data_IF_264767337179
#
_entry.id   IF_264767337179
#
_cell.length_a   1.000
_cell.length_b   1.000
_cell.length_c   1.000
_cell.angle_alpha   90.00
_cell.angle_beta   90.00
_cell.angle_gamma   90.00
#
_symmetry.space_group_name_H-M   'P 1'
#
loop_
_entity.id
_entity.type
_entity.pdbx_description
1 polymer ?
#
# COMPACT_ATOMS: atom_id res chain seq x y z
N UNK A 1 21.99 -15.76 13.58
CA UNK A 1 20.94 -15.51 13.77
C UNK A 1 20.70 -13.99 13.28
N UNK A 2 20.19 -13.85 13.04
CA UNK A 2 20.40 -11.63 12.53
C UNK A 2 20.55 -10.50 13.47
N UNK A 3 21.26 -10.00 13.80
CA UNK A 3 21.64 -9.04 15.01
C UNK A 3 20.38 -8.07 15.13
N UNK A 4 20.24 -8.25 16.11
CA UNK A 4 18.88 -7.24 16.63
C UNK A 4 19.42 -5.85 16.29
N UNK A 5 18.19 -4.84 15.33
CA UNK A 5 18.65 -3.66 15.55
C UNK A 5 17.90 -2.86 16.57
N UNK A 6 18.67 -1.72 17.17
CA UNK A 6 18.13 -1.12 18.08
C UNK A 6 16.87 -0.41 17.77
N UNK A 7 15.73 -0.33 19.13
CA UNK A 7 14.44 0.67 18.21
C UNK A 7 15.32 2.18 17.89
N UNK A 8 15.91 2.85 18.80
CA UNK A 8 16.32 4.40 18.05
C UNK A 8 17.13 4.23 17.14
N UNK A 9 17.73 3.22 16.49
CA UNK A 9 18.66 3.01 15.09
C UNK A 9 17.31 2.65 14.00
N UNK A 10 16.21 1.86 14.17
CA UNK A 10 15.27 2.16 13.25
C UNK A 10 14.05 3.70 13.20
N UNK A 11 13.60 4.15 14.45
CA UNK A 11 13.59 5.11 14.04
C UNK A 11 14.17 6.31 13.95
N UNK A 12 15.36 6.41 13.74
CA UNK A 12 16.55 7.07 13.53
C UNK A 12 16.30 7.10 11.73
N UNK A 13 16.14 5.90 11.14
CA UNK A 13 16.36 5.75 9.86
C UNK A 13 14.58 6.22 9.36
N UNK A 14 13.96 5.66 10.29
CA UNK A 14 12.59 6.07 9.54
C UNK A 14 12.21 7.34 9.36
N UNK A 15 12.78 8.26 10.56
CA UNK A 15 12.70 9.70 10.55
C UNK A 15 13.35 10.25 9.24
N UNK A 16 14.76 9.69 8.94
CA UNK A 16 15.12 10.36 8.02
C UNK A 16 14.62 10.04 6.56
N UNK A 17 14.10 8.75 6.57
CA UNK A 17 13.35 8.63 5.13
C UNK A 17 12.07 9.43 4.59
N UNK A 18 11.41 9.89 5.99
CA UNK A 18 10.08 10.80 6.22
C UNK A 18 10.53 12.12 6.06
N UNK A 19 11.57 12.54 6.29
CA UNK A 19 11.98 13.96 5.51
C UNK A 19 12.67 14.28 4.89
N UNK A 20 12.66 13.04 3.83
CA UNK A 20 13.27 13.07 2.48
C UNK A 20 14.83 12.89 2.54
N UNK A 21 15.79 12.93 3.80
CA UNK A 21 17.17 12.39 3.80
C UNK A 21 17.76 11.00 3.31
N UNK A 22 16.87 10.34 2.10
CA UNK A 22 17.52 9.23 1.68
C UNK A 22 19.02 8.73 1.92
N UNK A 23 20.27 9.92 1.40
CA UNK A 23 21.35 9.42 1.66
C UNK A 23 22.12 9.03 2.62
N UNK A 24 21.37 9.77 3.59
CA UNK A 24 21.95 9.95 5.08
C UNK A 24 21.32 8.66 5.95
N UNK A 25 19.61 8.39 5.09
CA UNK A 25 19.10 7.08 5.83
C UNK A 25 19.72 5.47 4.96
N UNK A 26 20.38 5.62 3.97
CA UNK A 26 20.88 4.38 3.71
C UNK A 26 22.25 4.16 4.48
N UNK A 27 22.77 5.00 4.35
CA UNK A 27 24.18 5.49 4.97
C UNK A 27 24.17 4.47 6.51
N UNK A 28 23.47 4.54 7.10
CA UNK A 28 23.10 4.19 8.24
C UNK A 28 22.91 2.25 7.99
N UNK A 29 21.86 2.46 7.22
CA UNK A 29 21.35 0.77 6.78
C UNK A 29 22.89 0.44 6.00
N UNK A 30 23.40 0.98 4.95
CA UNK A 30 24.52 -0.41 4.67
C UNK A 30 25.36 -0.19 5.65
N UNK A 31 25.77 0.31 6.89
CA UNK A 31 26.73 -0.09 8.03
C UNK A 31 25.96 -1.16 8.90
N UNK A 32 24.69 -1.67 8.80
CA UNK A 32 23.93 -2.49 9.53
C UNK A 32 24.48 -3.91 8.48
N UNK A 33 24.02 -3.33 7.35
CA UNK A 33 24.05 -4.58 6.35
C UNK A 33 25.65 -5.06 6.31
N UNK A 34 26.70 -4.10 6.02
CA UNK A 34 28.38 -4.12 6.45
C UNK A 34 28.59 -5.27 7.35
N UNK A 35 27.77 -5.10 8.53
CA UNK A 35 27.62 -6.13 10.26
C UNK A 35 27.54 -7.32 9.65
N UNK A 36 26.40 -7.36 9.57
CA UNK A 36 25.13 -8.24 9.02
C UNK A 36 24.25 -8.06 7.76
N UNK A 37 25.16 -8.73 6.23
CA UNK A 37 24.67 -9.08 5.25
C UNK A 37 22.97 -9.36 4.95
N UNK A 38 22.79 -10.35 5.67
CA UNK A 38 21.71 -11.41 5.35
C UNK A 38 20.38 -10.22 6.46
N UNK A 39 20.80 -9.63 7.11
CA UNK A 39 19.81 -8.83 8.28
C UNK A 39 18.49 -8.25 7.49
N UNK A 40 17.52 -9.12 7.81
CA UNK A 40 16.30 -8.85 6.89
C UNK A 40 15.31 -7.69 7.47
N UNK A 41 15.61 -7.00 8.79
CA UNK A 41 14.98 -5.44 9.15
C UNK A 41 15.56 -4.38 8.00
N UNK A 42 17.12 -4.56 7.73
CA UNK A 42 18.22 -3.58 7.20
C UNK A 42 17.66 -3.71 5.61
N UNK A 43 17.52 -4.95 5.49
CA UNK A 43 17.12 -4.90 4.14
C UNK A 43 15.59 -5.26 3.55
N UNK A 44 14.34 -4.66 4.48
CA UNK A 44 13.47 -4.31 4.31
C UNK A 44 13.76 -2.53 4.18
N UNK A 45 14.49 -1.83 5.08
CA UNK A 45 14.69 -0.67 5.37
C UNK A 45 15.15 0.07 3.81
N UNK A 46 16.33 -0.83 4.18
CA UNK A 46 17.12 -0.30 2.51
C UNK A 46 16.11 -0.54 0.92
N UNK A 47 15.02 -1.77 1.04
CA UNK A 47 14.64 -1.75 0.23
C UNK A 47 13.32 -0.44 0.09
N UNK A 48 12.34 -0.03 1.19
CA UNK A 48 11.29 1.09 1.12
C UNK A 48 11.83 2.48 0.93
N UNK A 49 13.10 2.79 1.71
CA UNK A 49 14.39 4.04 1.17
C UNK A 49 14.29 4.15 -0.37
N UNK A 50 15.07 2.75 -1.25
CA UNK A 50 15.59 2.95 -2.01
C UNK A 50 13.99 3.17 -3.32
N UNK A 51 12.55 2.54 -2.85
CA UNK A 51 11.82 2.37 -3.25
C UNK A 51 11.08 3.56 -3.55
N UNK A 52 11.38 5.09 -2.35
CA UNK A 52 10.97 5.78 -2.14
C UNK A 52 11.79 6.96 -3.35
N UNK A 53 12.90 6.71 -3.42
CA UNK A 53 14.09 7.05 -4.32
C UNK A 53 13.73 6.68 -5.91
N UNK A 54 12.87 6.07 -5.80
CA UNK A 54 12.02 5.39 -7.12
C UNK A 54 13.56 4.75 -7.88
N UNK A 55 14.09 3.95 -7.24
CA UNK A 55 15.53 2.88 -7.27
C UNK A 55 14.92 1.65 -7.83
N UNK A 56 13.95 1.83 -8.45
CA UNK A 56 12.88 0.19 -8.59
C UNK A 56 14.16 -1.21 -8.86
N UNK A 57 15.53 -0.83 -9.91
CA UNK A 57 16.40 -1.89 -10.18
C UNK A 57 16.83 -1.89 -8.63
N UNK A 58 16.98 -1.51 -7.68
CA UNK A 58 18.49 -1.71 -6.53
C UNK A 58 16.90 -2.38 -5.39
N UNK A 59 15.93 -1.65 -5.61
CA UNK A 59 14.41 -2.78 -4.47
C UNK A 59 14.39 -3.89 -5.43
N UNK A 60 14.10 -4.06 -6.34
CA UNK A 60 14.21 -5.32 -6.89
C UNK A 60 15.61 -6.04 -6.44
N UNK A 61 16.65 -5.61 -6.28
CA UNK A 61 17.72 -6.66 -6.34
C UNK A 61 17.60 -7.04 -4.74
N UNK A 62 17.23 -5.85 -3.95
CA UNK A 62 17.39 -6.24 -2.77
C UNK A 62 16.05 -7.41 -2.15
N UNK A 63 15.04 -7.19 -2.79
CA UNK A 63 13.76 -8.26 -2.55
C UNK A 63 13.97 -9.59 -3.03
N UNK A 64 14.82 -9.48 -4.37
CA UNK A 64 15.26 -10.72 -4.77
C UNK A 64 16.25 -11.81 -4.34
N UNK A 65 17.50 -10.93 -3.63
CA UNK A 65 18.50 -11.57 -2.51
C UNK A 65 17.51 -11.53 -1.05
N UNK A 66 16.51 -11.68 -0.63
CA UNK A 66 16.06 -11.82 0.70
C UNK A 66 14.85 -13.03 0.04
N UNK A 67 14.58 -13.24 -1.30
CA UNK A 67 13.72 -14.10 -1.62
C UNK A 67 14.36 -15.48 -2.01
N UNK A 68 15.84 -15.27 -2.60
CA UNK A 68 16.58 -16.32 -2.35
C UNK A 68 16.68 -16.84 -0.98
N UNK A 69 16.79 -16.18 0.81
CA UNK A 69 17.25 -16.52 1.02
C UNK A 69 16.03 -17.07 2.37
N UNK A 70 14.97 -16.81 1.93
CA UNK A 70 13.30 -17.49 2.69
C UNK A 70 12.25 -17.62 1.57
N UNK A 71 13.30 -18.78 0.92
CA UNK A 71 11.68 -19.33 -0.18
C UNK A 71 10.27 -19.08 0.43
N UNK A 72 10.05 -18.14 -0.35
CA UNK A 72 8.20 -17.92 0.01
C UNK A 72 7.47 -17.54 1.11
N UNK A 73 8.78 -16.68 1.66
CA UNK A 73 8.47 -15.69 2.47
C UNK A 73 7.19 -14.38 2.16
N UNK A 74 5.81 -14.57 2.54
CA UNK A 74 5.03 -13.56 2.10
C UNK A 74 5.32 -12.41 2.12
N UNK A 75 5.91 -11.83 2.59
CA UNK A 75 6.28 -9.88 2.86
C UNK A 75 7.07 -10.30 1.63
N UNK A 76 8.13 -11.10 1.74
CA UNK A 76 8.54 -10.63 0.22
C UNK A 76 8.07 -10.79 -1.17
N UNK A 77 7.06 -12.30 -0.79
CA UNK A 77 6.09 -12.12 -2.41
C UNK A 77 5.45 -10.56 -2.47
N UNK A 78 5.19 -10.12 -1.58
CA UNK A 78 4.26 -8.68 -1.67
C UNK A 78 5.02 -7.92 -1.99
N UNK A 79 6.10 -7.26 -0.89
CA UNK A 79 6.91 -6.20 -1.76
C UNK A 79 7.49 -6.71 -3.59
N UNK A 80 8.00 -8.02 -4.01
CA UNK A 80 8.23 -8.09 -4.96
C UNK A 80 6.88 -8.02 -6.00
N UNK A 81 5.52 -8.32 -5.86
CA UNK A 81 4.47 -8.12 -6.48
C UNK A 81 4.09 -6.38 -6.19
N UNK A 82 4.42 -5.71 -5.62
CA UNK A 82 4.33 -4.06 -5.88
C UNK A 82 5.56 -3.96 -6.37
N UNK A 83 6.35 -3.92 -6.77
CA UNK A 83 7.59 -3.14 -7.12
C UNK A 83 7.45 -3.92 -8.81
N UNK A 84 6.73 -4.75 -9.04
CA UNK A 84 6.08 -5.25 -10.75
C UNK A 84 5.11 -4.75 -10.75
N UNK A 85 4.01 -4.03 -10.06
CA UNK A 85 2.98 -3.45 -10.31
C UNK A 85 3.83 -1.99 -10.57
N UNK A 86 4.73 -1.75 -10.00
CA UNK A 86 5.66 -0.16 -10.57
C UNK A 86 6.37 -0.52 -11.91
N UNK A 87 6.57 -1.47 -12.19
CA UNK A 87 7.37 -1.72 -13.57
C UNK A 87 6.19 -2.19 -14.72
N UNK A 88 5.31 -1.78 -14.22
CA UNK A 88 4.04 -2.37 -15.51
C UNK A 88 3.78 -4.09 -16.01
N UNK A 89 4.81 -4.53 -15.37
CA UNK A 89 4.89 -6.48 -15.09
C UNK A 89 3.44 -6.90 -14.90
N UNK A 90 2.51 -6.68 -15.54
CA UNK A 90 1.01 -6.98 -14.83
C UNK A 90 1.15 -8.72 -14.46
N UNK A 91 1.59 -9.55 -15.13
CA UNK A 91 1.38 -11.12 -14.58
C UNK A 91 2.22 -11.23 -13.80
N UNK A 92 3.48 -10.89 -13.65
CA UNK A 92 4.58 -11.17 -12.16
C UNK A 92 3.98 -10.68 -11.06
N UNK A 93 3.13 -9.36 -11.32
CA UNK A 93 2.51 -8.55 -9.84
C UNK A 93 1.71 -9.65 -9.26
N UNK A 94 0.58 -9.77 -10.05
CA UNK A 94 -0.19 -11.31 -10.27
C UNK A 94 0.01 -11.88 -9.36
N UNK A 95 1.12 -12.81 -9.84
CA UNK A 95 1.54 -14.45 -9.80
C UNK A 95 2.12 -14.05 -8.20
N UNK A 96 3.02 -12.82 -7.86
CA UNK A 96 3.52 -12.80 -6.39
C UNK A 96 2.56 -12.37 -5.72
N UNK A 97 1.87 -11.49 -6.00
CA UNK A 97 0.80 -11.02 -4.80
C UNK A 97 -0.44 -12.52 -4.60
N UNK A 98 -0.43 -12.70 -5.36
CA UNK A 98 -1.58 -14.27 -5.49
C UNK A 98 -0.74 -15.12 -4.31
N UNK A 99 0.31 -15.68 -4.51
CA UNK A 99 1.29 -16.51 -3.90
C UNK A 99 1.34 -15.71 -1.87
N UNK A 100 1.44 -14.98 -2.38
CA UNK A 100 1.41 -14.03 -1.06
C UNK A 100 0.37 -13.96 0.07
N UNK A 101 -0.63 -14.10 -0.49
CA UNK A 101 -1.94 -14.38 -0.27
C UNK A 101 -2.27 -15.50 0.34
N UNK A 102 -1.84 -16.47 -0.70
CA UNK A 102 -2.46 -17.65 -0.23
C UNK A 102 -1.87 -18.50 0.90
N UNK A 103 -0.45 -17.71 1.19
CA UNK A 103 0.70 -18.16 2.22
C UNK A 103 0.18 -17.82 3.03
N UNK A 104 -0.63 -16.42 3.32
CA UNK A 104 -1.21 -15.87 4.47
C UNK A 104 -2.96 -16.35 4.56
N UNK A 105 -3.12 -17.49 3.88
CA UNK A 105 -4.23 -17.87 4.49
C UNK A 105 -5.52 -16.68 3.81
N UNK A 106 -5.38 -16.13 3.29
CA UNK A 106 -6.37 -14.83 3.41
C UNK A 106 -6.40 -13.90 4.49
N UNK A 107 -5.41 -13.78 5.45
CA UNK A 107 -5.91 -13.37 6.60
C UNK A 107 -4.97 -11.94 6.76
N UNK A 108 -4.34 -11.64 5.68
CA UNK A 108 -3.26 -9.81 5.75
C UNK A 108 -4.24 -9.36 4.61
N UNK A 109 -4.81 -8.27 5.51
CA UNK A 109 -5.58 -7.30 4.47
C UNK A 109 -4.99 -6.35 3.28
N UNK A 110 -3.60 -5.97 3.67
CA UNK A 110 -2.58 -5.34 2.89
C UNK A 110 -2.39 -6.04 1.64
N UNK A 111 -1.87 -7.22 1.84
CA UNK A 111 -2.00 -8.07 0.79
C UNK A 111 -2.76 -8.42 -0.04
N UNK A 112 -3.86 -8.71 0.36
CA UNK A 112 -5.30 -8.69 -0.20
C UNK A 112 -5.82 -7.42 -0.81
N UNK A 113 -5.45 -6.55 -0.35
CA UNK A 113 -5.99 -5.18 -0.82
C UNK A 113 -4.79 -4.72 -2.28
N UNK A 114 -3.51 -5.33 -2.07
CA UNK A 114 -2.78 -5.07 -2.86
C UNK A 114 -2.88 -6.12 -4.18
N UNK A 115 -3.01 -7.31 -3.98
CA UNK A 115 -3.66 -8.17 -4.97
C UNK A 115 -4.65 -7.63 -6.16
N UNK A 116 -5.80 -7.31 -5.20
CA UNK A 116 -7.17 -6.99 -5.81
C UNK A 116 -6.83 -5.54 -6.67
N UNK A 117 -5.89 -4.48 -6.02
CA UNK A 117 -5.87 -3.06 -6.27
C UNK A 117 -5.05 -3.41 -7.79
N UNK A 118 -4.13 -4.95 -8.07
CA UNK A 118 -3.61 -5.35 -9.31
C UNK A 118 -4.53 -6.11 -10.17
N UNK A 119 -5.63 -6.27 -9.57
CA UNK A 119 -6.72 -7.20 -10.48
C UNK A 119 -7.24 -6.08 -11.62
N UNK A 120 -7.77 -4.79 -10.50
CA UNK A 120 -8.23 -3.73 -10.92
C UNK A 120 -7.71 -2.90 -12.20
N UNK A 121 -6.44 -2.47 -12.15
CA UNK A 121 -5.37 -2.07 -12.79
C UNK A 121 -5.48 -2.91 -13.90
N UNK A 122 -5.73 -4.02 -14.13
CA UNK A 122 -5.69 -4.77 -15.12
C UNK A 122 -6.71 -5.18 -16.06
N UNK A 123 -7.54 -4.70 -15.25
CA UNK A 123 -8.91 -5.29 -16.35
C UNK A 123 -10.17 -6.02 -15.63
N UNK A 124 -9.60 -6.00 -14.19
CA UNK A 124 -10.73 -7.01 -13.46
C UNK A 124 -11.62 -6.06 -12.23
N UNK A 125 -11.75 -5.18 -13.12
CA UNK A 125 -12.78 -3.74 -12.40
C UNK A 125 -14.17 -4.71 -11.75
N UNK A 126 -14.44 -5.12 -12.20
CA UNK A 126 -15.91 -5.69 -11.70
C UNK A 126 -15.55 -6.68 -10.45
N UNK A 127 -14.64 -7.90 -10.58
CA UNK A 127 -14.05 -8.45 -9.09
C UNK A 127 -13.64 -7.87 -8.32
N UNK A 128 -12.99 -6.49 -8.68
CA UNK A 128 -12.46 -5.56 -7.27
C UNK A 128 -13.54 -4.65 -6.80
N UNK A 129 -14.79 -4.41 -7.24
CA UNK A 129 -16.04 -3.75 -6.70
C UNK A 129 -16.91 -4.86 -5.91
N UNK A 130 -16.78 -6.39 -6.21
CA UNK A 130 -17.64 -6.99 -5.88
C UNK A 130 -16.94 -7.59 -4.43
N UNK A 131 -15.44 -7.80 -4.48
CA UNK A 131 -14.25 -7.67 -3.67
C UNK A 131 -14.85 -6.71 -2.30
N UNK A 132 -14.50 -5.54 -2.52
CA UNK A 132 -15.15 -4.07 -1.60
C UNK A 132 -16.63 -4.42 -1.42
N UNK A 133 -17.07 -4.46 -1.58
CA UNK A 133 -19.25 -4.80 -1.25
C UNK A 133 -19.47 -5.93 -0.16
N UNK A 134 -18.34 -7.10 -0.77
CA UNK A 134 -18.42 -7.97 0.29
C UNK A 134 -17.15 -7.71 1.51
N UNK A 135 -16.35 -6.94 1.88
CA UNK A 135 -15.82 -6.51 2.44
C UNK A 135 -16.92 -5.72 3.22
N UNK A 136 -17.29 -4.60 3.11
CA UNK A 136 -17.91 -3.37 3.44
C UNK A 136 -19.18 -3.73 4.14
N UNK A 137 -19.97 -5.41 3.66
CA UNK A 137 -20.95 -5.96 4.00
C UNK A 137 -20.15 -6.86 5.34
N UNK A 138 -19.15 -7.30 5.54
CA UNK A 138 -19.00 -7.75 6.80
C UNK A 138 -18.14 -6.81 7.66
N UNK A 139 -17.66 -5.47 7.05
CA UNK A 139 -17.38 -4.73 8.30
C UNK A 139 -17.25 -3.28 7.72
N UNK A 140 -18.36 -2.61 7.86
CA UNK A 140 -18.75 -1.34 7.20
C UNK A 140 -18.33 -0.15 7.76
N UNK A 141 -17.41 -0.57 8.85
CA UNK A 141 -16.67 0.74 9.96
C UNK A 141 -15.61 0.56 8.86
N UNK A 142 -15.26 0.01 8.56
CA UNK A 142 -13.59 -0.67 7.99
C UNK A 142 -13.35 0.96 6.99
N UNK A 143 -12.71 1.68 7.52
CA UNK A 143 -12.03 3.08 6.86
C UNK A 143 -11.33 3.04 5.63
N UNK A 144 -10.67 1.96 5.46
CA UNK A 144 -9.78 1.44 4.10
C UNK A 144 -10.75 0.73 3.31
N UNK A 145 -11.93 0.07 3.86
CA UNK A 145 -12.69 -0.69 2.79
C UNK A 145 -13.83 0.99 2.15
N UNK A 146 -14.33 1.88 3.13
CA UNK A 146 -14.62 2.59 2.48
C UNK A 146 -13.89 3.70 1.87
N UNK A 147 -12.90 3.98 1.79
CA UNK A 147 -11.75 4.99 1.51
C UNK A 147 -11.83 3.89 -0.24
N UNK A 148 -11.32 2.82 -0.22
CA UNK A 148 -11.10 1.86 -1.83
C UNK A 148 -12.54 1.78 -2.21
N UNK A 149 -13.75 2.23 -2.08
CA UNK A 149 -15.03 2.43 -3.05
C UNK A 149 -14.94 4.03 -3.29
N UNK A 150 -14.73 4.66 -2.33
CA UNK A 150 -14.73 5.90 -2.68
C UNK A 150 -13.95 6.40 -3.98
N UNK A 151 -12.50 5.48 -3.55
CA UNK A 151 -11.45 5.94 -5.22
C UNK A 151 -12.16 5.22 -6.06
N UNK A 152 -12.50 3.48 -5.87
CA UNK A 152 -12.81 3.03 -7.03
C UNK A 152 -13.79 3.87 -7.67
N UNK A 153 -14.97 4.81 -7.44
CA UNK A 153 -15.96 5.06 -7.50
C UNK A 153 -15.82 6.30 -8.58
N UNK A 154 -14.70 7.28 -8.16
CA UNK A 154 -14.23 8.18 -8.70
C UNK A 154 -13.33 7.97 -10.05
N UNK A 155 -12.44 6.42 -9.78
CA UNK A 155 -11.99 6.19 -11.05
C UNK A 155 -13.04 5.57 -12.17
N UNK A 156 -14.16 5.21 -11.76
CA UNK A 156 -14.99 4.71 -12.92
C UNK A 156 -16.38 5.64 -12.97
N UNK A 157 -15.64 7.03 -12.55
CA UNK A 157 -16.77 8.06 -13.00
C UNK A 157 -18.24 8.35 -12.62
N UNK A 158 -18.59 7.06 -11.22
CA UNK A 158 -19.61 7.28 -10.64
C UNK A 158 -20.03 8.18 -9.21
N UNK A 159 -19.92 9.22 -10.05
CA UNK A 159 -19.73 10.14 -8.61
C UNK A 159 -20.81 10.01 -7.57
N UNK A 160 -22.31 8.98 -7.55
CA UNK A 160 -23.34 9.16 -7.05
C UNK A 160 -22.51 8.20 -5.70
N UNK A 161 -22.27 7.33 -6.52
CA UNK A 161 -21.57 6.21 -5.07
C UNK A 161 -20.80 6.83 -4.57
N UNK A 162 -19.59 7.48 -5.08
CA UNK A 162 -18.58 8.30 -4.65
C UNK A 162 -19.53 9.67 -3.12
N UNK A 163 -20.53 10.09 -3.57
CA UNK A 163 -20.98 11.28 -2.63
C UNK A 163 -21.37 10.19 -1.42
N UNK A 164 -21.94 9.43 -1.77
CA UNK A 164 -22.96 8.75 -0.91
C UNK A 164 -21.85 8.15 -0.12
N UNK A 165 -20.75 7.48 -0.51
CA UNK A 165 -19.47 6.72 0.60
C UNK A 165 -19.05 7.88 1.45
N UNK A 166 -18.71 8.71 0.81
CA UNK A 166 -18.13 9.99 1.43
C UNK A 166 -19.05 10.40 2.95
N UNK A 167 -20.69 10.21 2.22
CA UNK A 167 -21.71 11.12 3.17
C UNK A 167 -21.50 9.67 3.90
N UNK A 168 -21.48 8.72 4.30
CA UNK A 168 -21.28 7.43 5.10
C UNK A 168 -20.16 7.58 5.73
N UNK A 169 -19.13 7.95 5.45
CA UNK A 169 -17.80 8.14 6.01
C UNK A 169 -17.91 9.13 7.36
N UNK A 170 -18.16 10.64 6.97
CA UNK A 170 -18.27 11.36 7.66
C UNK A 170 -19.94 11.20 8.84
N UNK A 171 -20.87 10.58 8.11
CA UNK A 171 -21.71 10.29 9.43
C UNK A 171 -20.81 9.51 10.45
N UNK A 172 -20.51 8.34 9.93
CA UNK A 172 -19.76 7.37 11.09
C UNK A 172 -18.47 7.78 11.08
N UNK A 173 -17.66 9.05 11.22
CA UNK A 173 -16.14 9.35 11.70
C UNK A 173 -16.15 8.84 12.84
N UNK A 174 -16.52 8.70 13.96
CA UNK A 174 -16.62 8.52 15.39
C UNK A 174 -16.07 7.02 15.61
N UNK A 175 -16.75 6.06 14.37
CA UNK A 175 -16.89 4.59 15.32
C UNK A 175 -16.29 4.18 14.08
N UNK A 176 -15.44 5.13 12.96
CA UNK A 176 -14.83 3.98 12.29
C UNK A 176 -13.25 3.18 12.45
N UNK A 177 -13.29 2.32 12.27
CA UNK A 177 -12.14 0.91 12.16
C UNK A 177 -10.70 1.39 11.59
N UNK A 178 -9.62 2.00 11.94
CA UNK A 178 -8.62 2.14 11.11
C UNK A 178 -7.53 0.94 11.35
N UNK A 179 -6.79 0.39 10.64
CA UNK A 179 -5.84 -0.60 10.95
C UNK A 179 -4.42 0.04 10.70
N UNK A 180 -3.98 0.21 9.98
CA UNK A 180 -2.25 0.58 9.10
C UNK A 180 -2.42 1.81 9.29
N UNK A 181 -3.31 2.83 9.66
CA UNK A 181 -3.36 4.15 9.04
C UNK A 181 -4.17 5.32 10.16
N UNK A 182 -3.88 6.57 10.98
CA UNK A 182 -4.22 7.26 11.30
C UNK A 182 -5.69 7.88 10.41
N UNK A 183 -6.82 7.82 11.52
CA UNK A 183 -8.24 8.65 10.68
C UNK A 183 -7.91 9.84 10.46
N UNK A 184 -7.05 10.40 10.74
CA UNK A 184 -6.74 11.83 9.70
C UNK A 184 -6.25 11.80 8.81
N UNK A 185 -5.25 10.36 8.41
CA UNK A 185 -5.15 10.23 6.77
C UNK A 185 -5.97 10.14 5.82
N UNK A 186 -7.21 9.06 6.20
CA UNK A 186 -8.60 9.42 5.85
C UNK A 186 -8.80 10.82 5.48
N UNK A 187 -9.24 11.62 6.63
CA UNK A 187 -9.23 12.34 6.68
C UNK A 187 -9.22 13.38 5.51
N UNK A 188 -8.14 13.71 5.55
CA UNK A 188 -7.32 14.64 4.29
C UNK A 188 -7.18 14.01 3.03
N UNK A 189 -7.33 12.61 2.68
CA UNK A 189 -7.59 11.67 1.40
C UNK A 189 -9.24 11.94 0.94
N UNK A 190 -9.87 12.05 2.14
CA UNK A 190 -11.33 11.80 1.90
C UNK A 190 -11.80 13.69 1.02
N UNK A 191 -11.05 14.96 1.99
CA UNK A 191 -11.04 16.12 1.93
C UNK A 191 -11.00 16.37 -0.03
N UNK A 192 -9.47 15.80 -0.44
CA UNK A 192 -9.44 16.08 -1.84
C UNK A 192 -10.46 15.14 -2.69
N UNK A 193 -10.85 14.28 -2.16
CA UNK A 193 -11.76 13.96 -3.15
C UNK A 193 -13.07 14.46 -3.24
N UNK A 194 -13.89 15.32 -1.95
CA UNK A 194 -14.69 16.25 -2.44
C UNK A 194 -14.17 17.71 -3.00
N UNK A 195 -13.03 18.25 -2.52
CA UNK A 195 -12.70 19.43 -3.93
C UNK A 195 -12.61 18.64 -5.07
N UNK A 196 -12.11 17.69 -5.28
CA UNK A 196 -12.45 17.22 -6.59
C UNK A 196 -13.53 16.91 -7.99
N UNK A 197 -14.42 16.51 -6.61
CA UNK A 197 -15.99 16.42 -7.23
C UNK A 197 -16.64 17.33 -6.93
N UNK A 198 -16.70 18.87 -6.57
CA UNK A 198 -16.54 20.14 -6.76
C UNK A 198 -16.65 20.53 -7.83
N UNK A 199 -15.24 20.33 -8.05
CA UNK A 199 -14.43 21.10 -9.15
C UNK A 199 -14.91 20.23 -10.41
N UNK A 200 -15.06 18.91 -10.68
CA UNK A 200 -16.14 18.36 -11.41
C UNK A 200 -17.39 18.63 -11.66
N UNK A 201 -18.34 19.13 -10.58
CA UNK A 201 -19.33 19.85 -11.06
C UNK A 201 -19.63 21.31 -11.13
N UNK A 202 -18.51 21.84 -10.91
CA UNK A 202 -18.10 23.12 -11.48
C UNK A 202 -17.70 23.06 -13.14
N UNK A 203 -16.94 22.35 -13.30
CA UNK A 203 -17.21 21.74 -14.94
C UNK A 203 -18.33 21.89 -15.74
N UNK A 204 -19.11 20.84 -15.19
CA UNK A 204 -20.06 20.27 -16.06
C UNK A 204 -21.28 21.12 -16.39
N UNK A 205 -21.35 22.13 -15.65
CA UNK A 205 -22.38 23.08 -15.42
C UNK A 205 -22.27 24.23 -16.01
N UNK A 206 -21.00 24.64 -16.65
CA UNK A 206 -20.39 25.46 -17.50
C UNK A 206 -20.01 25.04 -18.68
N UNK A 207 -20.39 23.24 -19.10
CA UNK A 207 -20.37 23.52 -20.75
C UNK A 207 -21.50 22.50 -20.86
#
# INVERSE_FOLDING_TARGET
MSKYIPTEILDRVHKLADEWQYDEAIKIVNQILSDDPKNEQALLMITDIQYRKWNMDWADKAVTFLNSTKKDDPLWLYVKGLLEMEKNNRKEARTYLKKAMQITNWENHEIIRCYWLSEYRYGNREKWRDFLRKAFKQNSLDAEVIYNIIQLAILDEDYEESIKMISYFHKHHEELQVVDKSIWWYDKKILLFEKYLAWKKYFNLNN
#
